data_IF_221491414369
#
_entry.id   IF_221491414369
#
_cell.length_a   1.000
_cell.length_b   1.000
_cell.length_c   1.000
_cell.angle_alpha   90.00
_cell.angle_beta   90.00
_cell.angle_gamma   90.00
#
_symmetry.space_group_name_H-M   'P 1'
#
loop_
_entity.id
_entity.type
_entity.pdbx_description
1 polymer ?
#
# COMPACT_ATOMS: atom_id res chain seq x y z
N UNK A 1 8.09 66.77 11.70
CA UNK A 1 7.86 66.84 10.03
C UNK A 1 8.05 65.29 9.54
N UNK A 2 7.05 64.63 8.42
CA UNK A 2 5.53 65.05 7.98
C UNK A 2 4.88 63.68 8.01
N UNK A 3 3.87 63.86 8.57
CA UNK A 3 2.91 62.42 8.06
C UNK A 3 2.64 62.27 6.46
N UNK A 4 2.26 61.02 6.18
CA UNK A 4 0.92 60.92 5.21
C UNK A 4 1.76 58.95 5.03
N UNK A 5 0.91 58.15 5.22
CA UNK A 5 -0.87 57.49 5.01
C UNK A 5 -1.30 57.50 3.44
N UNK A 6 -2.15 56.24 3.77
CA UNK A 6 -2.70 55.66 2.37
C UNK A 6 -2.23 55.06 1.24
N UNK A 7 -2.28 54.20 0.71
CA UNK A 7 -3.79 53.29 0.44
C UNK A 7 -4.17 52.16 0.61
N UNK A 8 -5.14 51.82 1.46
CA UNK A 8 -5.85 50.72 0.75
C UNK A 8 -6.13 50.34 -0.35
N UNK A 9 -5.65 48.77 -1.09
CA UNK A 9 -6.28 48.51 -2.68
C UNK A 9 -7.74 47.19 -2.15
N UNK A 10 -8.51 47.26 -1.39
CA UNK A 10 -9.99 46.30 -1.17
C UNK A 10 -9.88 46.04 -3.18
N UNK A 11 -10.29 45.06 -3.63
CA UNK A 11 -10.85 44.54 -4.66
C UNK A 11 -11.81 43.74 -4.71
N UNK A 12 -13.02 44.42 -4.31
CA UNK A 12 -14.19 43.66 -4.61
C UNK A 12 -14.04 43.49 -6.23
N UNK A 13 -14.97 42.97 -6.71
CA UNK A 13 -16.38 42.61 -6.97
C UNK A 13 -17.04 41.11 -8.04
N UNK A 14 -17.77 40.91 -8.59
CA UNK A 14 -19.12 40.38 -7.71
C UNK A 14 -19.36 38.94 -7.64
N UNK A 15 -20.43 38.40 -6.89
CA UNK A 15 -21.30 37.52 -6.79
C UNK A 15 -22.19 37.38 -8.04
N UNK A 16 -22.34 36.47 -9.10
CA UNK A 16 -23.22 36.86 -10.39
C UNK A 16 -23.80 35.00 -10.05
N UNK A 17 -25.21 34.85 -10.11
CA UNK A 17 -26.30 34.14 -9.63
C UNK A 17 -26.49 32.94 -11.19
N UNK A 18 -26.41 32.08 -11.22
CA UNK A 18 -26.86 31.07 -12.27
C UNK A 18 -27.23 30.12 -11.79
N UNK A 19 -28.54 29.50 -11.28
CA UNK A 19 -28.76 28.48 -11.22
C UNK A 19 -29.80 28.02 -12.04
N UNK A 20 -29.04 26.82 -13.07
CA UNK A 20 -29.94 26.05 -14.67
C UNK A 20 -30.91 24.97 -13.51
N UNK A 21 -32.29 25.54 -13.16
CA UNK A 21 -33.22 24.70 -13.13
C UNK A 21 -32.90 23.10 -13.84
N UNK A 22 -33.46 22.25 -13.33
CA UNK A 22 -34.49 20.83 -13.80
C UNK A 22 -34.03 20.79 -15.59
N UNK A 23 -33.75 18.90 -15.92
CA UNK A 23 -34.27 18.53 -16.94
C UNK A 23 -34.50 17.05 -16.29
N UNK A 24 -35.45 16.21 -17.17
CA UNK A 24 -36.33 15.33 -16.57
C UNK A 24 -35.38 14.08 -16.43
N UNK A 25 -35.67 13.19 -15.59
CA UNK A 25 -35.65 11.40 -15.69
C UNK A 25 -36.00 10.83 -16.53
N UNK A 26 -34.74 10.17 -17.35
CA UNK A 26 -34.76 9.46 -18.39
C UNK A 26 -33.96 8.19 -18.23
N UNK A 27 -34.14 7.11 -17.63
CA UNK A 27 -34.33 5.60 -17.74
C UNK A 27 -32.83 5.20 -18.69
N UNK A 28 -31.85 5.88 -17.71
CA UNK A 28 -30.44 5.44 -18.12
C UNK A 28 -30.25 4.00 -17.03
N UNK A 29 -30.37 2.79 -17.79
CA UNK A 29 -30.06 1.37 -17.65
C UNK A 29 -29.95 1.17 -16.35
N UNK A 30 -30.62 0.29 -15.72
CA UNK A 30 -30.15 -0.38 -14.87
C UNK A 30 -29.21 -1.53 -15.12
N UNK A 31 -28.05 -0.83 -15.47
CA UNK A 31 -26.87 -1.92 -15.57
C UNK A 31 -26.49 -1.92 -14.10
N UNK A 32 -27.25 -2.89 -13.57
CA UNK A 32 -26.67 -3.42 -12.16
C UNK A 32 -25.26 -3.20 -12.03
N UNK A 33 -24.27 -2.61 -10.98
CA UNK A 33 -23.11 -2.92 -10.86
C UNK A 33 -22.81 -4.29 -10.40
N UNK A 34 -21.78 -4.92 -12.12
CA UNK A 34 -21.31 -6.24 -11.65
C UNK A 34 -20.48 -5.79 -10.30
N UNK A 35 -21.66 -5.86 -9.12
CA UNK A 35 -20.79 -6.47 -7.93
C UNK A 35 -19.49 -7.64 -8.41
N UNK A 36 -18.60 -7.11 -8.84
CA UNK A 36 -17.40 -8.60 -9.24
C UNK A 36 -17.49 -9.01 -7.90
N UNK A 37 -18.25 -10.25 -8.09
CA UNK A 37 -17.71 -11.32 -6.86
C UNK A 37 -16.18 -11.07 -6.68
N UNK A 38 -15.28 -10.41 -5.60
CA UNK A 38 -14.13 -10.83 -5.66
C UNK A 38 -13.95 -12.30 -5.31
N UNK A 39 -13.90 -12.84 -6.50
CA UNK A 39 -13.64 -14.43 -6.33
C UNK A 39 -11.93 -14.06 -5.39
N UNK A 40 -12.11 -14.26 -4.43
CA UNK A 40 -10.78 -14.91 -4.01
C UNK A 40 -10.14 -15.81 -4.35
N UNK A 41 -9.36 -15.70 -5.31
CA UNK A 41 -8.98 -16.99 -5.57
C UNK A 41 -8.45 -18.30 -5.12
N UNK A 42 -8.62 -19.19 -4.76
CA UNK A 42 -8.29 -20.21 -3.67
C UNK A 42 -6.78 -20.13 -2.79
N UNK A 43 -6.64 -19.91 -1.80
CA UNK A 43 -5.73 -19.29 -1.29
C UNK A 43 -5.13 -20.60 -1.13
N UNK A 44 -3.60 -20.76 -1.89
CA UNK A 44 -2.72 -21.64 -2.25
C UNK A 44 -1.59 -21.94 -1.39
N UNK A 45 -0.91 -23.52 -0.72
CA UNK A 45 0.00 -23.26 -0.64
C UNK A 45 0.95 -23.49 -0.97
N UNK A 46 1.50 -22.81 -2.24
CA UNK A 46 2.25 -22.35 -3.40
C UNK A 46 2.91 -21.14 -3.10
N UNK A 47 3.80 -21.22 -2.41
CA UNK A 47 4.92 -19.89 -1.97
C UNK A 47 4.87 -19.17 -3.30
N UNK A 48 5.40 -19.59 -4.20
CA UNK A 48 5.49 -18.69 -5.35
C UNK A 48 4.38 -17.86 -6.15
N UNK A 49 2.63 -18.11 -5.56
CA UNK A 49 1.53 -17.72 -5.90
C UNK A 49 1.13 -16.47 -5.23
N UNK A 50 0.31 -15.95 -5.98
CA UNK A 50 -0.20 -14.51 -5.72
C UNK A 50 -0.78 -14.42 -4.56
N UNK A 51 -2.02 -15.56 -4.19
CA UNK A 51 -2.78 -16.08 -3.27
C UNK A 51 -2.16 -16.86 -2.11
N UNK A 52 -0.69 -16.94 -1.43
CA UNK A 52 -0.30 -17.94 -1.13
C UNK A 52 -0.52 -16.76 0.46
N UNK A 53 -1.05 -18.28 1.14
CA UNK A 53 -1.65 -18.11 2.53
C UNK A 53 -1.03 -17.28 3.53
N UNK A 54 0.27 -17.53 3.38
CA UNK A 54 1.03 -16.78 4.56
C UNK A 54 2.01 -15.65 4.19
N UNK A 55 1.39 -14.69 3.36
CA UNK A 55 1.97 -13.58 3.25
C UNK A 55 1.73 -12.71 4.30
N UNK A 56 3.03 -12.65 4.74
CA UNK A 56 2.54 -11.21 6.10
C UNK A 56 2.80 -10.46 5.50
N UNK A 57 3.61 -9.46 4.88
CA UNK A 57 3.31 -8.27 4.49
C UNK A 57 3.45 -8.19 2.82
N UNK A 58 3.08 -7.45 1.85
CA UNK A 58 3.27 -6.77 0.89
C UNK A 58 3.98 -5.49 0.27
N UNK A 59 4.96 -4.98 0.62
CA UNK A 59 5.79 -3.59 0.64
C UNK A 59 5.19 -3.05 -1.02
N UNK A 60 5.84 -3.69 -1.69
CA UNK A 60 5.08 -2.97 -2.93
C UNK A 60 4.54 -4.01 -3.65
N UNK A 61 4.18 -4.23 -5.17
CA UNK A 61 3.67 -4.94 -6.12
C UNK A 61 4.48 -5.94 -6.71
N UNK A 62 5.60 -6.06 -6.63
CA UNK A 62 7.28 -6.42 -6.86
C UNK A 62 8.22 -7.03 -6.01
N UNK A 63 7.77 -6.35 -4.23
CA UNK A 63 8.60 -7.19 -3.51
C UNK A 63 7.52 -7.32 -2.56
N UNK A 64 7.56 -8.81 -1.71
CA UNK A 64 6.64 -9.42 -0.31
C UNK A 64 7.55 -10.23 0.48
N UNK A 65 6.99 -10.17 1.81
CA UNK A 65 7.52 -11.27 2.80
C UNK A 65 6.79 -12.15 3.11
N UNK A 66 6.78 -13.44 3.05
CA UNK A 66 6.05 -14.71 3.69
C UNK A 66 6.64 -15.18 4.22
N UNK A 67 5.84 -15.74 5.22
CA UNK A 67 6.38 -17.20 5.96
C UNK A 67 6.47 -18.23 4.95
N UNK A 68 7.39 -18.94 5.60
CA UNK A 68 7.67 -20.53 4.49
C UNK A 68 7.14 -21.09 5.77
N UNK A 69 6.46 -22.33 4.61
CA UNK A 69 5.45 -23.28 4.67
C UNK A 69 5.68 -24.18 5.90
N UNK A 70 7.25 -24.55 6.54
CA UNK A 70 7.40 -25.15 7.43
C UNK A 70 7.86 -24.18 8.88
N UNK A 71 7.73 -22.93 8.73
CA UNK A 71 7.46 -21.73 9.56
C UNK A 71 9.17 -21.82 10.53
N UNK A 72 10.07 -21.79 9.70
CA UNK A 72 11.74 -21.84 10.15
C UNK A 72 11.77 -20.55 9.95
N UNK A 73 11.31 -19.60 8.75
CA UNK A 73 12.09 -18.48 8.40
C UNK A 73 11.02 -18.11 7.72
N UNK A 74 11.39 -16.27 7.47
CA UNK A 74 10.54 -15.36 6.87
C UNK A 74 11.69 -15.22 5.60
N UNK A 75 10.93 -15.27 4.04
CA UNK A 75 11.38 -14.75 2.81
C UNK A 75 10.91 -13.61 2.08
N UNK A 76 11.79 -12.82 1.89
CA UNK A 76 11.74 -11.81 1.52
C UNK A 76 11.58 -12.49 -0.17
N UNK A 77 10.67 -11.90 -1.24
CA UNK A 77 10.13 -12.44 -2.62
C UNK A 77 10.41 -11.37 -3.23
N UNK A 78 10.72 -11.19 -4.20
CA UNK A 78 10.86 -10.39 -5.63
C UNK A 78 10.15 -11.30 -6.62
N UNK A 79 9.39 -10.30 -7.34
CA UNK A 79 8.66 -10.66 -8.57
C UNK A 79 9.24 -10.14 -9.86
N UNK A 80 10.21 -11.59 -10.15
CA UNK A 80 10.55 -11.48 -11.64
C UNK A 80 9.99 -12.38 -13.02
N UNK A 81 9.58 -11.17 -13.87
CA UNK A 81 8.58 -11.81 -14.74
C UNK A 81 7.65 -11.94 -14.85
N UNK A 82 7.40 -13.21 -14.31
CA UNK A 82 5.94 -13.77 -13.65
C UNK A 82 5.46 -14.66 -12.25
N UNK A 83 6.77 -14.95 -11.67
CA UNK A 83 6.84 -15.31 -10.79
C UNK A 83 7.93 -15.03 -9.64
N UNK A 84 6.96 -15.34 -8.54
CA UNK A 84 8.20 -14.55 -7.06
C UNK A 84 9.38 -15.69 -7.01
N UNK A 85 10.09 -14.99 -6.66
CA UNK A 85 11.73 -15.28 -6.50
C UNK A 85 11.88 -15.29 -5.13
N UNK A 86 12.42 -16.56 -4.30
CA UNK A 86 13.31 -15.99 -3.49
C UNK A 86 14.66 -14.98 -2.99
N UNK A 87 14.61 -13.96 -2.57
CA UNK A 87 16.31 -13.41 -2.93
C UNK A 87 16.45 -12.99 -1.01
N UNK A 88 15.50 -13.06 -0.01
CA UNK A 88 16.61 -13.37 0.90
C UNK A 88 15.79 -14.23 2.05
N UNK A 89 16.64 -14.86 3.01
CA UNK A 89 16.11 -15.61 4.15
C UNK A 89 15.88 -15.01 5.73
N UNK A 90 15.50 -15.09 6.32
CA UNK A 90 15.27 -14.75 7.47
C UNK A 90 15.03 -14.98 9.25
N UNK A 91 15.89 -15.22 10.02
CA UNK A 91 15.02 -15.93 11.17
C UNK A 91 15.01 -15.45 12.45
N UNK A 92 15.41 -13.87 12.29
CA UNK A 92 15.64 -13.14 13.35
C UNK A 92 14.72 -11.66 12.86
N UNK A 93 14.04 -10.97 13.60
CA UNK A 93 13.20 -10.68 12.93
C UNK A 93 13.68 -8.94 12.71
N UNK A 94 14.76 -8.52 13.83
CA UNK A 94 15.30 -6.90 14.07
C UNK A 94 16.31 -7.27 12.76
N UNK A 95 16.95 -8.05 12.28
CA UNK A 95 17.81 -8.18 11.08
C UNK A 95 17.50 -8.10 9.76
N UNK A 96 16.01 -8.51 9.94
CA UNK A 96 15.10 -8.05 8.71
C UNK A 96 14.57 -6.99 8.38
N UNK A 97 14.17 -6.30 9.40
CA UNK A 97 13.49 -4.94 9.66
C UNK A 97 14.70 -4.10 9.38
N UNK A 98 16.33 -4.50 9.84
CA UNK A 98 17.22 -3.36 9.55
C UNK A 98 17.90 -3.26 8.26
N UNK A 99 17.05 -4.63 7.17
CA UNK A 99 17.77 -5.20 6.07
C UNK A 99 17.15 -4.29 5.40
N UNK A 100 15.77 -4.41 5.65
CA UNK A 100 14.77 -3.24 4.81
C UNK A 100 14.68 -1.90 5.04
N UNK A 101 14.56 -1.44 6.14
CA UNK A 101 15.78 -0.26 6.37
C UNK A 101 16.24 0.51 5.85
N UNK A 102 17.52 -0.53 5.65
CA UNK A 102 18.83 0.01 4.87
C UNK A 102 18.22 0.02 3.48
N UNK A 103 17.48 -0.61 3.26
CA UNK A 103 17.36 -0.88 1.34
C UNK A 103 16.22 -0.23 0.89
N UNK A 104 15.05 0.34 1.88
CA UNK A 104 14.21 1.36 1.46
C UNK A 104 14.77 3.13 1.65
N UNK A 105 15.95 3.25 2.26
CA UNK A 105 16.54 4.67 2.11
C UNK A 105 17.62 4.62 0.78
N UNK A 106 18.28 3.68 0.60
CA UNK A 106 19.00 4.01 -0.79
C UNK A 106 18.65 4.07 -2.12
N UNK A 107 17.15 4.72 -2.47
CA UNK A 107 16.49 4.65 -3.62
C UNK A 107 15.94 3.10 -3.91
N UNK A 108 15.60 2.85 -2.55
CA UNK A 108 15.00 1.03 -2.64
C UNK A 108 13.46 1.09 -3.61
N UNK A 109 13.25 0.06 -4.50
CA UNK A 109 11.98 -0.44 -4.92
C UNK A 109 10.69 0.25 -4.22
N UNK A 110 10.69 -0.03 -2.84
CA UNK A 110 9.84 0.31 -2.24
C UNK A 110 9.92 0.86 -1.04
N UNK A 111 9.06 1.44 -0.23
CA UNK A 111 8.82 2.21 0.96
C UNK A 111 8.18 1.09 1.94
N UNK A 112 9.84 1.17 3.16
CA UNK A 112 8.98 0.99 4.40
C UNK A 112 7.81 1.46 4.96
N UNK A 113 6.95 1.73 4.99
CA UNK A 113 5.47 2.41 5.45
C UNK A 113 5.47 2.35 6.79
N UNK A 114 5.25 3.07 7.43
CA UNK A 114 4.68 2.50 9.45
C UNK A 114 3.84 1.29 9.47
N UNK A 115 3.00 0.84 8.67
CA UNK A 115 2.17 0.05 8.48
C UNK A 115 3.02 -1.69 8.44
N UNK A 116 3.98 -1.41 7.19
CA UNK A 116 4.30 -2.75 7.10
C UNK A 116 5.28 -3.14 8.27
N UNK A 117 6.49 -1.86 8.57
CA UNK A 117 6.91 -2.06 10.02
C UNK A 117 6.53 -2.71 11.33
N UNK A 118 4.88 -2.05 11.65
CA UNK A 118 4.22 -2.39 12.43
C UNK A 118 3.68 -3.61 12.66
N UNK A 119 3.58 -4.78 11.40
CA UNK A 119 3.46 -5.90 11.24
C UNK A 119 4.54 -6.91 11.33
N UNK A 120 5.37 -6.45 10.76
CA UNK A 120 6.72 -6.78 10.97
C UNK A 120 7.35 -6.83 12.45
N UNK A 121 7.49 -6.12 13.20
CA UNK A 121 7.30 -5.97 15.11
C UNK A 121 6.29 -6.70 15.63
N UNK A 122 5.06 -7.08 15.13
CA UNK A 122 4.27 -8.02 15.66
C UNK A 122 4.97 -9.34 15.62
N UNK A 123 5.85 -9.54 14.92
CA UNK A 123 6.41 -11.29 14.40
C UNK A 123 7.19 -11.36 16.07
N UNK A 124 7.70 -12.23 15.82
CA UNK A 124 8.51 -13.03 17.17
C UNK A 124 9.71 -12.44 17.10
N UNK A 125 10.73 -12.63 18.09
CA UNK A 125 12.24 -12.21 17.59
C UNK A 125 12.80 -13.12 17.31
N UNK A 126 12.76 -13.77 17.28
CA UNK A 126 13.40 -15.49 16.38
C UNK A 126 11.93 -16.22 15.85
N UNK A 127 12.19 -16.57 14.40
CA UNK A 127 11.19 -17.44 13.46
C UNK A 127 11.63 -18.87 14.31
N UNK A 128 10.90 -19.51 14.64
CA UNK A 128 10.43 -21.09 15.08
C UNK A 128 11.25 -21.35 16.26
N UNK A 129 11.51 -20.11 17.43
CA UNK A 129 10.91 -20.53 18.21
C UNK A 129 9.49 -20.07 19.30
N UNK A 130 9.01 -21.13 19.44
CA UNK A 130 7.81 -21.15 20.22
C UNK A 130 8.05 -21.65 21.90
#
# INVERSE_FOLDING_TARGET
>A
MELALISDRENYVPSDHSTPSALPVAMEAYRRPCVGLHSQAPMTNKETSNNYGDIIVTLNDTTRIINCPNNIQWIVQTLSGRRWRSCSFWRRRDALINQLDFEAQADGDYALTPENRKALEALPRIHGCV
#
